data_IF_067955469303
#
_entry.id   IF_067955469303
#
_cell.length_a   1.000
_cell.length_b   1.000
_cell.length_c   1.000
_cell.angle_alpha   90.00
_cell.angle_beta   90.00
_cell.angle_gamma   90.00
#
_symmetry.space_group_name_H-M   'P 1'
#
loop_
_entity.id
_entity.type
_entity.pdbx_description
1 polymer ?
#
# COMPACT_ATOMS: atom_id res chain seq x y z
N UNK A 1 4.08 -20.95 -17.49
CA UNK A 1 4.43 -19.57 -17.12
C UNK A 1 3.53 -19.42 -15.65
N UNK A 2 4.31 -18.78 -15.01
CA UNK A 2 3.40 -18.20 -13.86
C UNK A 2 3.17 -16.71 -14.04
N UNK A 3 2.31 -16.53 -13.53
CA UNK A 3 1.41 -15.08 -13.17
C UNK A 3 2.11 -14.33 -12.59
N UNK A 4 2.43 -13.15 -13.30
CA UNK A 4 3.06 -11.84 -12.27
C UNK A 4 1.98 -11.23 -11.12
N UNK A 5 2.08 -11.44 -10.29
CA UNK A 5 0.90 -10.66 -9.24
C UNK A 5 1.72 -9.48 -9.06
N UNK A 6 1.61 -8.37 -9.42
CA UNK A 6 1.84 -7.15 -8.14
C UNK A 6 1.56 -6.49 -7.15
N UNK A 7 0.19 -7.49 -7.09
CA UNK A 7 -0.54 -7.08 -5.57
C UNK A 7 -1.08 -8.18 -5.33
N UNK A 8 -0.97 -8.74 -3.96
CA UNK A 8 -1.55 -9.64 -3.04
C UNK A 8 -3.16 -9.77 -3.30
N UNK A 9 -3.90 -10.99 -3.18
CA UNK A 9 -5.06 -11.26 -3.73
C UNK A 9 -5.63 -10.39 -2.77
N UNK A 10 -5.58 -9.81 -1.38
CA UNK A 10 -6.37 -8.93 -0.67
C UNK A 10 -6.51 -7.80 -1.24
N UNK A 11 -6.06 -7.24 -2.00
CA UNK A 11 -5.57 -5.86 -3.01
C UNK A 11 -6.01 -5.52 -4.30
N UNK A 12 -7.19 -5.08 -4.64
CA UNK A 12 -6.70 -4.83 -6.07
C UNK A 12 -6.81 -3.05 -6.23
N UNK A 13 -6.96 -2.46 -7.68
CA UNK A 13 -6.91 -1.54 -8.07
C UNK A 13 -8.60 -0.84 -8.78
N UNK A 14 -8.90 0.24 -7.79
CA UNK A 14 -10.07 0.25 -8.85
C UNK A 14 -10.19 2.15 -8.02
N UNK A 15 -11.58 2.81 -9.11
CA UNK A 15 -11.58 3.91 -9.09
C UNK A 15 -11.85 4.29 -7.66
N UNK A 16 -11.10 6.00 -7.11
CA UNK A 16 -11.18 6.26 -6.01
C UNK A 16 -12.00 7.25 -5.70
N UNK A 17 -12.59 7.80 -4.62
CA UNK A 17 -13.13 9.34 -4.36
C UNK A 17 -11.93 10.37 -3.87
N UNK A 18 -11.25 9.49 -3.72
CA UNK A 18 -10.05 10.83 -3.23
C UNK A 18 -8.80 11.11 -4.60
N UNK A 19 -8.85 10.18 -5.04
CA UNK A 19 -7.98 10.61 -6.70
C UNK A 19 -7.53 9.63 -7.52
N UNK A 20 -8.60 10.00 -8.75
CA UNK A 20 -8.19 8.53 -9.41
C UNK A 20 -8.70 7.29 -9.44
N UNK A 21 -7.24 6.26 -9.56
CA UNK A 21 -7.36 5.08 -9.37
C UNK A 21 -6.93 4.67 -7.30
N UNK A 22 -6.89 3.75 -6.83
CA UNK A 22 -6.48 4.13 -5.90
C UNK A 22 -6.95 2.10 -5.17
N UNK A 23 -6.34 1.96 -3.96
CA UNK A 23 -6.02 0.24 -3.66
C UNK A 23 -6.86 -0.10 -2.91
N UNK A 24 -8.03 -1.06 -3.12
CA UNK A 24 -9.01 -1.38 -2.46
C UNK A 24 -9.34 -2.87 -2.13
N UNK A 25 -9.42 -3.20 -0.69
CA UNK A 25 -9.55 -4.58 -0.34
C UNK A 25 -10.12 -5.42 -0.74
N UNK A 26 -10.16 -6.60 -0.86
CA UNK A 26 -10.77 -7.72 -1.17
C UNK A 26 -11.43 -8.65 -0.13
N UNK A 27 -10.73 -8.55 1.22
CA UNK A 27 -10.93 -9.27 1.93
C UNK A 27 -10.95 -8.35 3.25
N UNK A 28 -11.16 -9.41 4.53
CA UNK A 28 -10.56 -8.20 5.77
C UNK A 28 -9.44 -8.52 5.55
N UNK A 29 -8.87 -7.59 6.44
CA UNK A 29 -7.44 -7.77 6.79
C UNK A 29 -6.87 -6.81 8.10
N UNK A 30 -6.13 -8.24 8.76
CA UNK A 30 -5.94 -7.95 10.46
C UNK A 30 -5.03 -6.41 10.50
N UNK A 31 -5.13 -5.81 11.47
CA UNK A 31 -4.19 -4.95 11.99
C UNK A 31 -2.92 -5.46 11.71
N UNK A 32 -1.82 -4.41 11.80
CA UNK A 32 -0.06 -5.11 11.41
C UNK A 32 0.12 -6.35 10.81
N UNK A 33 -0.37 -6.56 9.37
CA UNK A 33 -0.40 -7.09 7.93
C UNK A 33 0.37 -6.16 7.10
N UNK A 34 2.03 -6.74 6.65
CA UNK A 34 2.34 -6.58 5.90
C UNK A 34 1.75 -6.23 4.17
N UNK A 35 1.11 -5.43 3.76
CA UNK A 35 0.39 -5.65 2.51
C UNK A 35 1.49 -5.72 1.14
N UNK A 36 3.38 -5.46 1.49
CA UNK A 36 3.67 -5.60 0.38
C UNK A 36 4.89 -4.47 0.01
N UNK A 37 5.65 -4.72 -0.13
CA UNK A 37 6.80 -3.69 -0.80
C UNK A 37 6.44 -2.55 -1.60
N UNK A 38 6.56 -1.38 -1.26
CA UNK A 38 6.38 -0.03 -1.85
C UNK A 38 7.21 0.62 -2.94
N UNK A 39 8.58 0.39 -2.39
CA UNK A 39 9.53 1.03 -3.53
C UNK A 39 10.55 0.37 -2.48
N UNK A 40 11.66 0.25 -3.67
CA UNK A 40 13.14 0.17 -3.58
C UNK A 40 14.04 1.14 -3.63
N UNK A 41 14.71 1.61 -3.03
CA UNK A 41 15.50 2.81 -3.12
C UNK A 41 16.89 3.03 -3.44
N UNK A 42 17.24 1.71 -3.70
CA UNK A 42 18.79 1.88 -3.92
C UNK A 42 18.96 1.02 -5.12
N UNK A 43 20.28 1.29 -6.59
CA UNK A 43 20.45 2.25 -6.87
C UNK A 43 19.65 3.70 -7.00
N UNK A 44 18.24 3.59 -7.47
CA UNK A 44 17.54 3.93 -8.63
C UNK A 44 16.41 3.88 -7.70
N UNK A 45 14.93 4.69 -7.30
CA UNK A 45 13.84 4.54 -6.61
C UNK A 45 12.93 4.01 -7.66
N UNK A 46 12.63 2.90 -7.32
CA UNK A 46 11.83 1.88 -8.16
C UNK A 46 10.45 1.73 -7.43
N UNK A 47 9.35 2.00 -7.48
CA UNK A 47 7.87 2.15 -7.42
C UNK A 47 7.00 0.72 -7.95
N UNK A 48 6.88 0.09 -6.91
CA UNK A 48 5.54 -1.03 -7.41
C UNK A 48 4.40 -0.60 -7.36
N UNK A 49 3.64 -1.21 -7.70
CA UNK A 49 2.15 -0.95 -8.27
C UNK A 49 1.22 -0.62 -6.76
N UNK A 50 1.41 -1.32 -5.89
CA UNK A 50 1.33 -0.92 -5.05
C UNK A 50 1.35 0.71 -4.17
N UNK A 51 3.24 0.73 -4.21
CA UNK A 51 2.89 1.99 -4.01
C UNK A 51 2.53 3.36 -4.99
N UNK A 52 2.70 2.95 -5.83
CA UNK A 52 2.27 3.80 -7.32
C UNK A 52 0.49 4.43 -6.93
N UNK A 53 -0.24 3.25 -7.10
CA UNK A 53 -1.32 3.40 -6.54
C UNK A 53 -2.41 3.95 -5.43
N UNK A 54 -1.11 3.79 -4.35
CA UNK A 54 -2.27 3.89 -2.74
C UNK A 54 -2.31 5.63 -2.71
N UNK A 55 -2.94 6.31 -2.18
CA UNK A 55 -3.46 7.57 -2.08
C UNK A 55 -3.18 7.91 -0.67
N UNK A 56 -2.59 9.07 -0.46
CA UNK A 56 -2.86 9.78 0.39
C UNK A 56 -4.05 9.90 1.23
N UNK A 57 -4.09 10.04 2.59
CA UNK A 57 -5.40 10.83 3.39
C UNK A 57 -4.89 11.09 5.42
N UNK A 58 -4.93 12.25 5.44
CA UNK A 58 -5.22 12.69 6.52
C UNK A 58 -5.62 11.58 7.95
N UNK A 59 -6.58 10.50 7.54
CA UNK A 59 -6.84 9.76 8.29
C UNK A 59 -6.10 8.09 7.86
N UNK A 60 -5.24 7.83 8.05
CA UNK A 60 -4.90 6.89 7.03
C UNK A 60 -4.83 5.31 8.02
N UNK A 61 -4.95 4.15 7.12
CA UNK A 61 -5.18 3.17 7.45
C UNK A 61 -3.81 2.42 7.23
N UNK A 62 -2.84 2.39 6.77
CA UNK A 62 -1.48 2.06 6.75
C UNK A 62 -0.29 2.86 7.27
N UNK A 63 1.12 2.15 6.63
CA UNK A 63 1.77 3.21 7.41
C UNK A 63 3.11 2.68 6.86
N UNK A 64 4.15 3.18 6.38
CA UNK A 64 5.45 2.47 5.47
C UNK A 64 6.42 2.44 6.57
N UNK A 65 7.05 1.21 6.42
CA UNK A 65 8.47 0.73 7.50
C UNK A 65 9.49 0.51 6.57
N UNK A 66 10.70 1.21 7.04
CA UNK A 66 11.58 1.11 5.95
C UNK A 66 12.48 0.08 6.55
N UNK A 67 13.04 -0.65 6.09
CA UNK A 67 14.48 -1.84 6.24
C UNK A 67 15.43 -1.64 4.85
N UNK A 68 16.55 -1.12 5.28
CA UNK A 68 17.64 -0.94 4.78
C UNK A 68 16.84 0.12 3.44
N UNK A 69 16.92 -0.67 1.94
CA UNK A 69 16.80 0.67 0.71
C UNK A 69 15.14 0.24 0.60
N UNK A 70 14.82 -0.83 1.06
CA UNK A 70 12.94 -1.53 1.27
C UNK A 70 11.88 -0.42 1.88
N UNK A 71 11.46 -0.53 1.22
CA UNK A 71 9.98 0.20 2.43
C UNK A 71 8.64 -0.63 1.76
N UNK A 72 8.08 -1.07 2.65
CA UNK A 72 6.81 -2.36 2.56
C UNK A 72 6.22 -1.37 3.67
N UNK A 73 3.95 -1.87 3.44
CA UNK A 73 3.36 -1.36 3.69
C UNK A 73 3.08 -1.97 4.40
N UNK A 74 2.43 -1.71 6.13
CA UNK A 74 1.60 -1.71 6.94
C UNK A 74 0.34 -1.65 7.36
N UNK A 75 -0.43 -2.34 7.71
CA UNK A 75 -1.93 -2.02 8.18
C UNK A 75 -1.74 -1.29 9.57
N UNK A 76 -2.33 -0.25 10.07
CA UNK A 76 -2.39 0.10 11.36
C UNK A 76 -3.56 -0.09 12.14
N UNK A 77 -4.23 -0.99 11.73
CA UNK A 77 -5.94 -1.30 12.00
C UNK A 77 -6.75 -2.69 11.86
N UNK A 78 -7.54 -2.87 12.12
CA UNK A 78 -8.30 -3.88 11.09
C UNK A 78 -9.31 -3.22 9.88
N UNK A 79 -8.93 -3.56 8.78
CA UNK A 79 -9.60 -2.92 7.63
C UNK A 79 -10.72 -3.94 7.29
N UNK A 80 -11.64 -3.42 7.34
CA UNK A 80 -12.70 -4.29 6.30
C UNK A 80 -12.69 -4.53 5.15
N UNK A 81 -13.40 -5.52 4.10
CA UNK A 81 -13.13 -5.58 2.73
C UNK A 81 -14.05 -4.49 2.17
N UNK A 82 -13.82 -4.41 0.86
CA UNK A 82 -13.99 -3.28 0.08
C UNK A 82 -13.12 -1.84 0.65
N UNK A 83 -12.38 -1.69 1.26
CA UNK A 83 -12.03 -0.41 1.77
C UNK A 83 -10.79 0.12 0.79
N UNK A 84 -10.52 1.47 0.46
CA UNK A 84 -9.50 1.88 0.42
C UNK A 84 -8.36 1.96 1.41
N UNK A 85 -7.21 1.58 1.18
CA UNK A 85 -5.69 1.59 2.08
C UNK A 85 -5.24 2.66 1.23
N UNK A 86 -4.89 3.53 2.68
CA UNK A 86 -4.11 5.23 2.38
C UNK A 86 -3.24 5.17 3.17
N UNK A 87 -2.38 6.05 3.10
CA UNK A 87 -0.57 6.30 3.85
C UNK A 87 -0.88 7.97 3.94
N UNK A 88 0.09 8.04 4.75
CA UNK A 88 0.05 10.06 4.70
C UNK A 88 1.48 10.02 5.20
N UNK A 89 1.77 10.86 3.69
CA UNK A 89 2.88 11.14 3.08
C UNK A 89 3.85 11.88 4.14
N UNK A 90 3.08 12.20 5.44
CA UNK A 90 4.18 13.20 6.65
C UNK A 90 5.11 11.97 7.65
N UNK A 91 4.60 10.66 7.23
CA UNK A 91 5.21 9.40 8.20
C UNK A 91 6.00 8.79 7.43
N UNK A 92 6.13 9.02 5.84
CA UNK A 92 7.79 8.41 4.79
C UNK A 92 8.09 9.50 4.88
N UNK A 93 9.48 9.11 5.83
CA UNK A 93 10.59 10.46 5.92
C UNK A 93 11.91 9.80 5.33
N UNK A 94 12.65 10.47 4.79
CA UNK A 94 14.01 9.98 3.81
C UNK A 94 15.18 10.50 5.35
#
# INVERSE_FOLDING_TARGET
>A
MENYRPLPDTLTISLSPIHGHGIVTTKPIPDNTCLGLSHIRSPELIRTPLGGYINHSDTPNCVVISEGNRDYIYTTENIPKNTEITLTYRTYRP
#
